data_IF_070107031444
#
_entry.id   IF_070107031444
#
_cell.length_a   1.000
_cell.length_b   1.000
_cell.length_c   1.000
_cell.angle_alpha   90.00
_cell.angle_beta   90.00
_cell.angle_gamma   90.00
#
_symmetry.space_group_name_H-M   'P 1'
#
loop_
_entity.id
_entity.type
_entity.pdbx_description
1 polymer ?
#
# COMPACT_ATOMS: atom_id res chain seq x y z
N UNK A 1 -3.02 -9.84 21.13
CA UNK A 1 -3.18 -8.27 20.72
C UNK A 1 -1.89 -8.40 21.50
N UNK A 2 -1.07 -7.25 20.82
CA UNK A 2 0.30 -6.66 21.16
C UNK A 2 0.19 -6.05 22.93
N UNK A 3 -0.76 -5.88 23.40
CA UNK A 3 -1.46 -4.94 24.36
C UNK A 3 -1.59 -3.18 23.83
N UNK A 4 -1.30 -2.46 24.27
CA UNK A 4 -1.19 -1.14 23.87
C UNK A 4 -0.37 -0.42 22.01
N UNK A 5 0.34 -1.86 21.94
CA UNK A 5 0.94 -1.35 20.57
C UNK A 5 0.44 -1.35 19.46
N UNK A 6 0.27 -0.35 18.87
CA UNK A 6 0.50 -0.29 17.17
C UNK A 6 0.31 -1.12 16.45
N UNK A 7 -0.48 -1.72 15.36
CA UNK A 7 0.17 -2.64 14.23
C UNK A 7 1.03 -1.55 13.28
N UNK A 8 1.66 -2.36 13.07
CA UNK A 8 2.49 -2.02 11.75
C UNK A 8 2.25 -2.58 10.34
N UNK A 9 1.52 -1.37 9.75
CA UNK A 9 1.01 -1.29 8.08
C UNK A 9 1.82 -1.10 7.19
N UNK A 10 1.92 -2.42 6.12
CA UNK A 10 2.71 -2.15 5.00
C UNK A 10 1.41 -1.30 3.38
N UNK A 11 1.63 -0.22 3.31
CA UNK A 11 1.05 0.22 1.82
C UNK A 11 1.50 0.09 0.61
N UNK A 12 1.01 -0.68 -0.04
CA UNK A 12 1.39 -0.66 -1.43
C UNK A 12 0.83 -0.29 -2.62
N UNK A 13 1.82 0.78 -3.04
CA UNK A 13 1.02 2.15 -4.01
C UNK A 13 0.84 2.95 -3.26
N UNK A 14 1.33 3.90 -3.72
CA UNK A 14 1.46 5.16 -3.18
C UNK A 14 1.20 6.35 -4.19
N UNK A 15 -0.12 5.96 -4.60
CA UNK A 15 -0.62 7.06 -5.74
C UNK A 15 -1.48 7.87 -4.90
N UNK A 16 -2.71 8.17 -5.75
CA UNK A 16 -4.28 8.82 -5.35
C UNK A 16 -4.98 8.48 -4.03
N UNK A 17 -4.86 6.39 -3.86
CA UNK A 17 -5.06 6.15 -2.85
C UNK A 17 -4.53 5.72 -2.04
N UNK A 18 -3.32 5.31 -2.42
CA UNK A 18 -2.53 4.47 -1.36
C UNK A 18 -1.91 5.52 -0.19
N UNK A 19 -1.48 6.43 -1.12
CA UNK A 19 -0.46 7.87 -0.33
C UNK A 19 -1.53 8.56 1.22
N UNK A 20 -2.65 8.79 0.26
CA UNK A 20 -3.66 9.37 1.30
C UNK A 20 -4.04 8.15 2.82
N UNK A 21 -4.33 6.94 2.31
CA UNK A 21 -4.48 5.97 3.24
C UNK A 21 -3.39 5.93 4.35
N UNK A 22 -2.32 5.76 3.57
CA UNK A 22 -0.71 5.58 4.44
C UNK A 22 -0.82 6.98 5.45
N UNK A 23 -1.08 8.35 4.88
CA UNK A 23 -1.06 9.37 5.68
C UNK A 23 -2.09 9.07 6.78
N UNK A 24 -2.78 8.80 6.44
CA UNK A 24 -3.98 9.02 7.79
C UNK A 24 -3.77 8.04 8.97
N UNK A 25 -3.30 6.90 8.55
CA UNK A 25 -2.77 5.30 9.31
C UNK A 25 -1.87 6.08 9.94
N UNK A 26 -1.25 6.78 9.57
CA UNK A 26 0.06 6.86 10.54
C UNK A 26 0.42 8.39 11.06
N UNK A 27 -1.04 9.30 11.02
CA UNK A 27 -1.48 10.26 11.89
C UNK A 27 -1.89 9.73 12.60
N UNK A 28 -2.67 8.27 12.57
CA UNK A 28 -3.32 7.77 14.21
C UNK A 28 -2.24 6.92 14.81
N UNK A 29 -1.29 7.05 14.50
CA UNK A 29 -0.31 6.63 15.43
C UNK A 29 0.36 5.10 14.86
N UNK A 30 0.05 4.82 13.67
CA UNK A 30 0.92 3.21 13.49
C UNK A 30 1.93 3.45 12.43
N UNK A 31 2.85 3.17 12.91
CA UNK A 31 4.07 2.85 12.05
C UNK A 31 3.49 2.71 10.68
N UNK A 32 3.79 3.09 9.26
CA UNK A 32 3.64 2.57 7.91
C UNK A 32 4.97 2.34 7.08
N UNK A 33 4.89 1.33 6.40
CA UNK A 33 5.93 1.33 5.45
C UNK A 33 5.23 1.29 4.15
N UNK A 34 5.69 2.81 3.43
CA UNK A 34 4.96 2.95 2.01
C UNK A 34 5.40 1.98 0.96
N UNK A 35 5.36 1.35 0.22
CA UNK A 35 5.81 0.74 -0.74
C UNK A 35 5.52 1.27 -2.26
N UNK A 36 6.28 1.26 -3.43
CA UNK A 36 6.30 1.73 -4.62
C UNK A 36 7.05 1.86 -5.22
N UNK A 37 7.08 0.98 -6.86
CA UNK A 37 7.89 0.47 -7.70
C UNK A 37 8.77 1.74 -7.91
N UNK A 38 8.11 3.01 -8.03
CA UNK A 38 8.92 4.06 -8.32
C UNK A 38 10.03 4.74 -7.72
N UNK A 39 11.01 4.49 -7.61
CA UNK A 39 12.28 5.51 -6.84
C UNK A 39 11.75 6.78 -6.68
N UNK A 40 11.45 7.54 -7.61
CA UNK A 40 10.84 8.83 -7.37
C UNK A 40 10.04 9.30 -6.35
N UNK A 41 8.58 8.69 -6.91
CA UNK A 41 7.92 8.94 -5.95
C UNK A 41 8.30 8.39 -4.27
N UNK A 42 9.30 7.61 -4.27
CA UNK A 42 9.82 6.93 -2.58
C UNK A 42 10.44 8.51 -2.52
N UNK A 43 11.11 8.88 -3.14
CA UNK A 43 12.22 10.25 -2.17
C UNK A 43 11.42 11.06 -2.17
N UNK A 44 10.55 11.48 -2.99
CA UNK A 44 9.33 12.59 -2.69
C UNK A 44 9.64 12.44 -1.54
N UNK A 45 8.19 11.18 -1.13
CA UNK A 45 7.50 10.59 0.03
C UNK A 45 8.46 10.97 1.16
N UNK A 46 9.41 10.50 1.20
CA UNK A 46 10.98 10.56 2.28
C UNK A 46 11.29 12.00 2.33
N UNK A 47 11.45 12.77 1.85
CA UNK A 47 11.46 13.80 2.02
C UNK A 47 10.15 14.80 2.21
N UNK A 48 9.31 14.10 2.80
CA UNK A 48 7.76 14.57 3.45
C UNK A 48 7.29 15.79 2.38
N UNK A 49 7.58 15.14 1.17
CA UNK A 49 6.36 16.00 -0.10
C UNK A 49 5.68 14.95 -0.60
N UNK A 50 4.24 15.51 -1.44
CA UNK A 50 3.65 14.56 -2.22
C UNK A 50 4.22 14.76 -3.79
N UNK A 51 3.80 13.70 -4.03
CA UNK A 51 4.23 14.09 -6.50
C UNK A 51 2.48 14.00 -6.71
N UNK A 52 1.70 13.97 -5.57
CA UNK A 52 0.05 13.77 -6.22
C UNK A 52 -0.13 14.98 -5.89
N UNK A 53 -1.52 15.62 -6.54
CA UNK A 53 -2.30 16.86 -6.17
C UNK A 53 -3.45 16.42 -4.96
N UNK A 54 -3.29 16.83 -4.10
CA UNK A 54 -4.43 16.67 -2.95
C UNK A 54 -4.42 17.66 -1.80
N UNK A 55 -6.04 18.03 -1.75
CA UNK A 55 -5.92 19.17 -0.72
C UNK A 55 -5.71 18.62 0.91
N UNK A 56 -4.55 19.30 1.46
CA UNK A 56 -4.12 19.20 2.79
C UNK A 56 -3.51 17.76 3.09
N UNK A 57 -3.04 17.51 1.59
CA UNK A 57 -2.07 15.84 1.71
C UNK A 57 -0.89 15.89 2.13
N UNK A 58 0.04 17.46 1.54
CA UNK A 58 1.13 17.43 1.87
C UNK A 58 1.67 17.56 3.11
N UNK A 59 0.77 18.80 3.67
CA UNK A 59 0.98 19.15 5.28
C UNK A 59 1.37 17.96 6.09
N UNK A 60 -0.01 16.90 6.06
CA UNK A 60 0.24 15.40 6.61
C UNK A 60 1.04 14.78 6.37
N UNK A 61 1.42 14.69 5.05
CA UNK A 61 2.59 13.85 4.99
C UNK A 61 3.86 14.29 5.22
N UNK A 62 4.55 15.40 5.50
CA UNK A 62 5.12 16.17 6.18
C UNK A 62 5.13 15.86 7.58
N UNK A 63 4.00 16.20 8.32
CA UNK A 63 4.49 15.94 9.63
C UNK A 63 4.31 14.55 9.94
N UNK A 64 3.44 13.52 9.11
CA UNK A 64 3.99 11.75 10.06
C UNK A 64 5.33 11.56 9.08
N UNK A 65 5.94 11.77 8.42
CA UNK A 65 7.37 11.57 7.99
C UNK A 65 8.85 11.95 8.92
N UNK A 66 8.06 13.25 9.36
CA UNK A 66 9.11 14.29 10.49
C UNK A 66 8.74 13.11 11.80
N UNK A 67 7.72 12.78 11.99
CA UNK A 67 7.27 12.16 13.30
C UNK A 67 8.16 10.73 13.03
N UNK A 68 8.45 9.99 11.92
CA UNK A 68 9.23 8.69 11.39
C UNK A 68 7.83 7.73 11.36
N UNK A 69 6.85 8.53 11.52
CA UNK A 69 5.49 7.20 11.37
C UNK A 69 5.41 6.99 9.83
N UNK A 70 5.88 7.27 8.77
CA UNK A 70 5.82 7.02 7.47
C UNK A 70 7.33 6.98 6.96
N UNK A 71 7.76 6.00 6.50
CA UNK A 71 8.77 6.05 5.55
C UNK A 71 8.45 4.83 4.20
N UNK A 72 9.12 5.44 2.75
CA UNK A 72 8.45 4.93 1.94
C UNK A 72 10.10 4.09 1.73
N UNK A 73 9.75 2.97 0.57
CA UNK A 73 11.02 1.90 -0.03
C UNK A 73 10.37 1.52 -1.50
N UNK A 74 11.09 1.03 -2.12
CA UNK A 74 10.57 0.02 -3.36
C UNK A 74 10.55 -1.20 -3.04
N UNK A 75 10.83 -1.53 -1.73
CA UNK A 75 11.14 -3.11 -1.13
C UNK A 75 9.82 -3.55 -0.43
N UNK A 76 9.15 -4.72 -0.57
CA UNK A 76 8.59 -4.55 0.80
C UNK A 76 8.65 -5.08 1.80
N UNK A 77 8.24 -5.00 3.09
CA UNK A 77 8.82 -5.91 4.51
C UNK A 77 7.69 -6.65 5.43
N UNK A 78 8.55 -7.09 6.22
CA UNK A 78 6.98 -7.70 6.99
C UNK A 78 6.17 -6.65 7.73
N UNK A 79 5.26 -6.56 8.16
CA UNK A 79 4.20 -6.16 8.70
C UNK A 79 3.10 -6.64 9.32
N UNK A 80 2.21 -6.49 10.17
CA UNK A 80 0.95 -6.93 10.85
C UNK A 80 -0.64 -6.66 9.76
N UNK A 81 -0.55 -5.64 9.03
CA UNK A 81 -1.15 -5.57 8.04
C UNK A 81 -0.97 -5.29 6.67
N UNK A 82 -1.60 -5.54 5.44
CA UNK A 82 -0.71 -5.07 4.46
C UNK A 82 -2.11 -4.51 3.79
N UNK A 83 -1.86 -3.35 2.84
CA UNK A 83 -3.03 -2.71 2.30
C UNK A 83 -2.74 -2.70 0.79
N UNK A 84 -3.15 -3.14 -0.13
CA UNK A 84 -2.94 -3.02 -1.79
C UNK A 84 -4.11 -2.13 -2.29
N UNK A 85 -2.97 -1.06 -2.62
CA UNK A 85 -3.63 0.25 -3.27
C UNK A 85 -2.99 0.55 -4.65
N UNK A 86 -2.34 -0.44 -5.09
CA UNK A 86 -1.79 -0.43 -6.75
C UNK A 86 -3.19 -0.07 -7.83
N UNK A 87 -2.35 0.49 -9.04
CA UNK A 87 -3.74 0.72 -9.82
C UNK A 87 -4.17 -0.17 -10.61
N UNK A 88 -5.33 -0.13 -10.94
CA UNK A 88 -6.34 -0.80 -11.47
C UNK A 88 -6.57 -0.38 -13.48
N UNK A 89 -5.66 -0.22 -14.10
CA UNK A 89 -5.73 0.56 -15.40
C UNK A 89 -6.92 -0.65 -16.42
N UNK A 90 -7.50 0.07 -16.92
CA UNK A 90 -7.92 -1.00 -18.18
C UNK A 90 -7.28 -1.56 -19.17
N UNK A 91 -7.31 -2.81 -19.55
CA UNK A 91 -6.08 -3.63 -20.18
C UNK A 91 -6.12 -3.02 -21.58
N UNK A 92 -5.51 -3.18 -22.24
CA UNK A 92 -4.98 -2.44 -23.92
C UNK A 92 -5.87 -3.67 -24.74
N UNK A 93 -6.85 -4.40 -24.36
CA UNK A 93 -7.88 -5.09 -25.40
C UNK A 93 -9.15 -4.24 -25.70
N UNK A 94 -9.30 -3.10 -25.65
CA UNK A 94 -10.55 -2.47 -26.35
C UNK A 94 -12.19 -2.65 -25.84
N UNK A 95 -11.88 -3.83 -24.45
CA UNK A 95 -12.92 -3.89 -24.07
C UNK A 95 -13.24 -3.30 -22.66
N UNK A 96 -12.15 -2.75 -22.34
CA UNK A 96 -12.37 -1.45 -20.70
C UNK A 96 -12.37 -2.31 -19.62
N UNK A 97 -11.73 -4.13 -20.20
CA UNK A 97 -11.52 -4.81 -18.80
C UNK A 97 -10.60 -4.31 -17.95
N UNK A 98 -10.71 -4.44 -16.60
CA UNK A 98 -9.56 -3.90 -15.64
C UNK A 98 -8.76 -5.05 -15.63
N UNK A 99 -7.48 -4.05 -15.34
CA UNK A 99 -6.13 -4.77 -15.81
C UNK A 99 -5.91 -5.47 -14.19
N UNK A 100 -6.07 -6.55 -13.65
CA UNK A 100 -5.26 -6.38 -12.15
C UNK A 100 -4.07 -7.45 -12.29
N UNK A 101 -3.06 -7.54 -12.93
CA UNK A 101 -1.67 -7.61 -12.64
C UNK A 101 -1.00 -7.13 -11.75
N UNK A 102 -1.47 -6.00 -11.34
CA UNK A 102 -0.86 -5.13 -10.20
C UNK A 102 -0.56 -5.81 -9.16
N UNK A 103 -2.18 -5.78 -9.36
CA UNK A 103 -2.78 -6.46 -7.55
C UNK A 103 -1.98 -7.90 -7.61
N UNK A 104 -2.32 -8.82 -8.26
CA UNK A 104 -1.32 -10.07 -8.26
C UNK A 104 0.18 -9.81 -7.73
N UNK A 105 0.25 -8.99 -8.68
CA UNK A 105 1.67 -9.09 -8.28
C UNK A 105 2.45 -8.22 -7.35
N UNK A 106 1.27 -7.59 -6.39
CA UNK A 106 1.58 -7.16 -5.15
C UNK A 106 1.63 -8.15 -4.36
N UNK A 107 0.52 -9.26 -4.18
CA UNK A 107 0.07 -10.33 -3.50
C UNK A 107 1.12 -11.30 -3.51
N UNK A 108 1.80 -11.49 -5.00
CA UNK A 108 2.99 -12.38 -4.80
C UNK A 108 4.07 -11.84 -3.86
N UNK A 109 4.31 -10.45 -4.01
CA UNK A 109 5.05 -10.27 -2.89
C UNK A 109 5.04 -10.05 -1.50
N UNK A 110 4.14 -9.86 -1.18
CA UNK A 110 2.99 -10.27 0.53
C UNK A 110 3.49 -10.90 0.64
N UNK A 111 3.04 -12.50 -0.22
CA UNK A 111 3.13 -14.07 0.09
C UNK A 111 4.59 -14.09 0.39
N UNK A 112 5.67 -13.42 0.23
CA UNK A 112 7.05 -13.62 0.60
C UNK A 112 7.37 -13.36 2.14
N UNK A 113 6.70 -12.28 2.60
CA UNK A 113 6.53 -11.97 4.09
C UNK A 113 5.67 -11.84 5.17
N UNK A 114 4.66 -12.55 4.19
CA UNK A 114 3.55 -12.80 5.35
C UNK A 114 3.85 -14.14 6.27
N UNK A 115 3.00 -13.80 7.31
CA UNK A 115 3.11 -14.37 8.35
C UNK A 115 1.76 -14.98 8.84
N UNK A 116 1.68 -15.82 10.05
CA UNK A 116 0.25 -16.37 10.61
C UNK A 116 -0.52 -15.19 11.42
N UNK A 117 -1.56 -14.70 11.08
CA UNK A 117 -2.04 -13.66 11.67
C UNK A 117 -2.09 -12.74 10.99
N UNK A 118 -1.03 -12.29 10.32
CA UNK A 118 -1.20 -10.96 9.32
C UNK A 118 -2.81 -10.72 8.53
N UNK A 119 -2.56 -9.54 8.05
CA UNK A 119 -4.07 -9.27 7.25
C UNK A 119 -3.53 -8.77 6.50
N UNK A 120 -4.22 -9.13 5.24
CA UNK A 120 -4.05 -8.55 3.78
C UNK A 120 -5.43 -7.64 3.57
N UNK A 121 -5.59 -6.75 3.12
CA UNK A 121 -6.80 -5.69 2.55
C UNK A 121 -6.76 -5.39 0.78
N UNK A 122 -7.31 -5.87 0.47
CA UNK A 122 -7.56 -4.54 -1.35
C UNK A 122 -8.50 -3.64 -1.27
N UNK A 123 -7.57 -2.50 -1.17
CA UNK A 123 -8.00 -1.62 -1.38
C UNK A 123 -8.13 -0.85 -2.61
N UNK A 124 -7.44 -1.28 -3.66
CA UNK A 124 -7.67 -0.69 -5.25
C UNK A 124 -9.22 -1.33 -5.73
N UNK A 125 -9.75 -0.34 -6.56
CA UNK A 125 -10.89 -0.59 -7.23
C UNK A 125 -10.83 -2.04 -7.85
N UNK A 126 -11.48 -3.09 -7.85
CA UNK A 126 -10.90 -3.94 -8.62
C UNK A 126 -12.83 -5.25 -9.06
N UNK A 127 -12.28 -5.97 -9.98
CA UNK A 127 -13.67 -6.44 -10.09
C UNK A 127 -14.09 -7.14 -9.16
N UNK A 128 -15.27 -7.96 -9.47
CA UNK A 128 -15.78 -9.20 -8.28
C UNK A 128 -14.64 -10.29 -8.14
N UNK A 129 -14.71 -10.73 -7.24
CA UNK A 129 -14.16 -12.20 -7.53
C UNK A 129 -12.09 -11.61 -7.08
N UNK A 130 -12.01 -10.26 -7.02
CA UNK A 130 -10.78 -10.11 -7.17
C UNK A 130 -9.71 -10.94 -6.08
N UNK A 131 -10.42 -10.23 -4.64
CA UNK A 131 -10.30 -10.71 -3.63
C UNK A 131 -10.01 -12.26 -2.96
N UNK A 132 -10.62 -12.95 -3.34
CA UNK A 132 -10.65 -14.24 -4.02
C UNK A 132 -9.38 -14.97 -4.85
N UNK A 133 -9.28 -13.90 -5.27
CA UNK A 133 -7.98 -15.05 -6.46
C UNK A 133 -6.93 -14.26 -6.01
N UNK A 134 -6.68 -13.10 -5.26
CA UNK A 134 -5.73 -12.98 -4.56
C UNK A 134 -5.23 -14.00 -3.31
N UNK A 135 -6.44 -14.22 -2.78
CA UNK A 135 -6.66 -14.89 -1.46
C UNK A 135 -5.72 -16.40 -1.83
N UNK A 136 -6.00 -16.41 -3.06
CA UNK A 136 -5.55 -18.21 -3.41
C UNK A 136 -3.99 -17.66 -4.21
N UNK A 137 -3.91 -16.51 -4.61
CA UNK A 137 -2.40 -16.61 -5.12
C UNK A 137 -1.37 -16.65 -3.84
N UNK A 138 -1.90 -15.84 -3.15
CA UNK A 138 -1.04 -15.96 -1.36
C UNK A 138 -0.82 -17.32 -0.95
N UNK A 139 -2.24 -18.25 -1.15
CA UNK A 139 -2.14 -19.40 -0.58
C UNK A 139 -1.40 -20.62 -1.43
N UNK A 140 -1.08 -20.05 -2.64
CA UNK A 140 0.05 -20.73 -3.28
C UNK A 140 1.40 -20.95 -3.14
N UNK A 141 1.67 -19.94 -2.54
CA UNK A 141 3.13 -19.32 -2.08
C UNK A 141 3.39 -20.37 -0.46
#
# INVERSE_FOLDING_TARGET
MRGDTKPEVCVIGLGYIGLPTAAIIARAGCPVHGVDVTQTVVDTINRGEIHIEEVDLDGLVQAVVQRGLLKASTEIAPADVFVIAVPTPFAKDGNHTPDTSYVMAAAEKVAEVLKKGDTVILESTSPVGTTEAMRDAIAAK
#
